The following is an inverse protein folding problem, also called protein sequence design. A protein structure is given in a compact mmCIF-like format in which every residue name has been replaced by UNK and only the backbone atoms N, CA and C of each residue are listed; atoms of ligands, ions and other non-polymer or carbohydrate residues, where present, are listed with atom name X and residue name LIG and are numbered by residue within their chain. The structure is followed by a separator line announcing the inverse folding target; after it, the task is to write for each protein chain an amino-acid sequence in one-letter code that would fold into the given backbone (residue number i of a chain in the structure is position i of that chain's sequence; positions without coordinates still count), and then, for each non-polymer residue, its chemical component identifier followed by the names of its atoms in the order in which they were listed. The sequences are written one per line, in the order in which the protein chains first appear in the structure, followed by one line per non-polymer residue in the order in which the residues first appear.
data_IF_943536775069
#
_entry.id   IF_943536775069
#
_cell.length_a   1.000
_cell.length_b   1.000
_cell.length_c   1.000
_cell.angle_alpha   90.00
_cell.angle_beta   90.00
_cell.angle_gamma   90.00
#
_symmetry.space_group_name_H-M   'P 1'
#
loop_
_entity.id
_entity.type
_entity.pdbx_description
1 polymer ?
#
# COMPACT_ATOMS: atom_id res chain seq x y z
N UNK A 1 5.31 16.26 -20.87
CA UNK A 1 5.35 14.69 -20.76
C UNK A 1 4.74 15.09 -19.24
N UNK A 2 3.27 14.32 -18.72
CA UNK A 2 2.44 14.57 -17.53
C UNK A 2 2.82 13.17 -17.13
N UNK A 3 2.39 13.66 -15.65
CA UNK A 3 2.51 11.97 -14.94
C UNK A 3 1.58 11.32 -15.20
N UNK A 4 0.41 11.26 -15.26
CA UNK A 4 -0.58 10.79 -15.82
C UNK A 4 -0.93 9.89 -16.86
N UNK A 5 0.57 10.68 -18.26
CA UNK A 5 0.44 9.75 -19.13
C UNK A 5 1.61 8.96 -18.83
N UNK A 6 2.57 9.27 -18.33
CA UNK A 6 3.86 8.37 -18.15
C UNK A 6 2.80 7.21 -17.12
N UNK A 7 2.16 7.27 -16.11
CA UNK A 7 1.36 6.11 -15.23
C UNK A 7 0.58 5.00 -16.33
N UNK A 8 -0.05 6.04 -17.13
CA UNK A 8 -1.25 5.17 -18.17
C UNK A 8 -0.33 4.64 -19.45
N UNK A 9 0.80 5.25 -19.76
CA UNK A 9 1.55 4.33 -21.09
C UNK A 9 2.27 2.92 -20.53
N UNK A 10 2.94 3.32 -19.05
CA UNK A 10 4.01 2.52 -18.54
C UNK A 10 3.18 1.22 -17.52
N UNK A 11 1.79 1.04 -17.63
CA UNK A 11 1.11 0.04 -17.38
C UNK A 11 -0.17 -0.38 -18.80
N UNK A 12 -0.28 0.19 -19.79
CA UNK A 12 -1.70 0.09 -20.52
C UNK A 12 -0.74 -1.33 -21.55
N UNK A 13 -0.18 -2.32 -21.07
CA UNK A 13 -0.09 -3.48 -22.10
C UNK A 13 -1.20 -4.13 -22.14
N UNK A 14 -1.34 -4.25 -23.71
CA UNK A 14 -2.64 -4.51 -23.80
C UNK A 14 -3.57 -5.50 -23.78
N UNK A 15 -3.27 -6.34 -23.09
CA UNK A 15 -3.70 -7.44 -23.15
C UNK A 15 -4.35 -7.94 -22.01
N UNK A 16 -3.93 -7.20 -20.23
CA UNK A 16 -4.35 -7.13 -19.28
C UNK A 16 -5.73 -6.08 -18.75
N UNK A 17 -6.65 -6.31 -18.29
CA UNK A 17 -7.55 -5.49 -18.11
C UNK A 17 -7.11 -5.14 -16.40
N UNK A 18 -6.60 -3.65 -16.03
CA UNK A 18 -5.96 -3.05 -14.99
C UNK A 18 -6.74 -3.37 -13.59
N UNK A 19 -8.04 -3.64 -14.16
CA UNK A 19 -9.11 -4.12 -12.74
C UNK A 19 -8.54 -5.23 -12.35
N UNK A 20 -8.20 -5.26 -11.03
CA UNK A 20 -7.43 -6.30 -9.83
C UNK A 20 -6.27 -6.66 -9.97
N UNK A 21 -5.63 -6.11 -9.61
CA UNK A 21 -3.97 -6.82 -8.86
C UNK A 21 -3.86 -7.67 -7.84
N UNK A 22 -3.70 -9.07 -7.50
CA UNK A 22 -3.83 -9.31 -6.59
C UNK A 22 -1.74 -9.51 -6.00
N UNK A 23 -1.60 -9.09 -5.07
CA UNK A 23 -0.53 -9.02 -4.17
C UNK A 23 -0.56 -9.64 -3.39
N UNK A 24 0.78 -10.89 -3.12
CA UNK A 24 0.93 -11.42 -1.44
C UNK A 24 2.18 -11.21 -1.08
N UNK A 25 2.04 -11.30 0.17
CA UNK A 25 3.72 -10.96 1.16
C UNK A 25 3.57 -13.09 1.50
N UNK A 26 5.14 -13.21 1.05
CA UNK A 26 5.52 -14.29 1.37
C UNK A 26 6.90 -14.10 2.34
N UNK A 27 7.11 -15.41 3.23
CA UNK A 27 8.31 -15.95 4.15
C UNK A 27 7.78 -14.27 5.26
N UNK A 28 6.97 -14.13 5.60
CA UNK A 28 6.56 -13.20 6.60
C UNK A 28 7.53 -13.65 7.79
N UNK A 29 8.13 -13.22 8.60
CA UNK A 29 8.92 -13.78 9.68
C UNK A 29 8.95 -12.21 10.61
N UNK A 30 8.26 -12.54 11.97
CA UNK A 30 8.03 -11.91 12.76
C UNK A 30 8.95 -11.44 14.18
N UNK A 31 9.78 -10.64 13.90
CA UNK A 31 10.99 -10.35 15.01
C UNK A 31 10.64 -9.44 16.48
N UNK A 32 9.52 -9.16 16.07
CA UNK A 32 8.44 -8.24 17.49
C UNK A 32 7.43 -8.08 17.24
N UNK A 33 6.77 -7.50 18.06
CA UNK A 33 5.26 -7.16 18.25
C UNK A 33 5.16 -6.12 19.35
N UNK A 34 4.84 -4.99 19.43
CA UNK A 34 4.40 -4.46 20.47
C UNK A 34 3.26 -3.33 20.18
N UNK A 35 2.26 -2.92 21.24
CA UNK A 35 1.05 -2.79 20.92
C UNK A 35 0.87 -1.41 22.03
N UNK A 36 0.79 -0.22 22.03
CA UNK A 36 0.75 1.30 22.85
C UNK A 36 -0.24 1.88 22.37
N UNK A 37 -0.24 3.52 22.99
CA UNK A 37 -1.20 4.18 22.82
C UNK A 37 -0.35 5.04 21.49
N UNK A 38 -0.83 4.79 20.67
CA UNK A 38 -0.60 6.06 19.29
C UNK A 38 -1.06 7.06 18.98
N UNK A 39 -0.96 7.93 18.76
CA UNK A 39 -2.05 8.73 18.46
C UNK A 39 -1.27 9.21 16.92
N UNK A 40 -2.50 9.61 15.68
CA UNK A 40 -2.31 10.05 14.31
C UNK A 40 -2.67 11.56 14.22
N UNK A 41 -2.08 12.28 13.26
CA UNK A 41 -2.38 13.90 12.86
C UNK A 41 -2.05 14.06 11.47
N UNK A 42 -2.76 14.57 10.48
CA UNK A 42 -2.77 14.50 9.23
C UNK A 42 -2.99 16.16 8.77
N UNK A 43 -1.84 16.56 8.11
CA UNK A 43 -1.40 17.78 7.47
C UNK A 43 -2.01 18.25 6.11
N UNK A 44 -2.07 19.01 5.70
CA UNK A 44 -2.14 19.65 4.52
C UNK A 44 -1.12 19.52 3.83
N UNK A 45 -0.88 19.06 2.30
CA UNK A 45 0.06 19.47 1.77
C UNK A 45 -0.82 19.57 -0.09
N UNK A 46 -0.16 20.04 -1.15
CA UNK A 46 -0.89 20.30 -1.86
C UNK A 46 -0.48 19.34 -3.15
N UNK A 47 0.63 18.44 -2.72
CA UNK A 47 0.48 17.25 -3.92
C UNK A 47 0.63 16.30 -3.08
N UNK A 48 -0.03 15.91 -2.17
CA UNK A 48 -0.48 14.26 -0.97
C UNK A 48 -1.37 15.09 -0.16
N UNK A 49 -2.74 14.41 -0.62
CA UNK A 49 -4.27 14.82 -0.27
C UNK A 49 -4.65 13.94 0.89
N UNK A 50 -3.48 13.37 2.10
CA UNK A 50 -3.67 12.63 2.86
C UNK A 50 -4.68 13.06 3.73
N UNK A 51 -4.69 14.62 4.45
CA UNK A 51 -5.44 15.50 4.86
C UNK A 51 -7.13 15.19 4.85
N UNK A 52 -7.31 15.23 3.04
CA UNK A 52 -8.32 14.52 2.59
C UNK A 52 -9.31 13.90 3.52
N UNK A 53 -9.03 12.82 4.10
CA UNK A 53 -9.42 11.36 4.52
C UNK A 53 -9.42 11.70 6.13
N UNK A 54 -10.80 11.73 6.55
CA UNK A 54 -11.29 12.41 8.14
C UNK A 54 -10.91 11.30 8.75
N UNK A 55 -9.69 11.71 9.66
CA UNK A 55 -9.66 10.95 10.76
C UNK A 55 -11.51 10.98 12.06
N UNK A 56 -12.04 9.74 11.73
CA UNK A 56 -13.43 9.80 12.77
C UNK A 56 -12.73 9.38 13.93
N UNK A 57 -12.14 7.93 14.07
CA UNK A 57 -11.99 7.86 15.50
C UNK A 57 -10.48 7.14 15.49
N UNK A 58 -9.19 7.06 16.59
CA UNK A 58 -8.32 5.74 16.31
C UNK A 58 -8.52 4.94 17.51
N UNK A 59 -8.47 3.64 16.52
CA UNK A 59 -8.87 1.94 16.89
C UNK A 59 -7.59 1.40 18.01
N UNK A 60 -6.38 1.38 17.50
CA UNK A 60 -5.27 0.86 18.10
C UNK A 60 -3.63 1.57 17.02
N UNK A 61 -2.73 1.27 18.12
CA UNK A 61 -1.76 1.59 17.49
C UNK A 61 -0.69 0.25 17.30
N UNK A 62 -0.39 -0.10 16.94
CA UNK A 62 0.86 -1.66 16.53
C UNK A 62 2.24 -1.30 15.84
N UNK A 63 2.86 -1.85 16.61
CA UNK A 63 4.87 -1.83 15.73
C UNK A 63 4.84 -3.02 15.87
N UNK A 64 5.47 -3.18 14.17
CA UNK A 64 5.81 -4.57 14.10
C UNK A 64 7.17 -4.50 13.34
N UNK A 65 8.32 -5.33 13.68
CA UNK A 65 9.41 -5.40 13.23
C UNK A 65 9.27 -7.04 12.34
N UNK A 66 9.44 -7.09 11.16
CA UNK A 66 9.11 -8.15 10.40
C UNK A 66 10.34 -8.34 9.28
N UNK A 67 10.52 -9.04 8.83
CA UNK A 67 11.48 -9.54 7.32
C UNK A 67 10.17 -9.94 6.53
N UNK A 68 10.18 -9.44 5.27
CA UNK A 68 8.91 -10.13 3.87
C UNK A 68 9.47 -10.13 2.86
N UNK A 69 9.03 -10.73 1.84
CA UNK A 69 9.23 -11.33 1.01
C UNK A 69 8.19 -10.60 0.07
N UNK A 70 8.28 -9.63 -0.95
CA UNK A 70 7.28 -9.26 -1.53
C UNK A 70 7.21 -9.82 -3.31
N UNK A 71 6.41 -10.53 -3.34
CA UNK A 71 6.15 -11.34 -4.48
C UNK A 71 4.75 -10.98 -5.17
N UNK A 72 4.94 -11.02 -6.76
CA UNK A 72 4.31 -10.58 -7.61
C UNK A 72 3.48 -11.67 -8.04
N UNK A 73 2.20 -12.15 -7.97
CA UNK A 73 1.52 -13.05 -8.28
C UNK A 73 1.59 -13.20 -10.25
N UNK A 74 2.42 -13.70 -10.61
CA UNK A 74 2.41 -13.96 -11.79
C UNK A 74 2.53 -15.45 -12.48
N UNK A 75 1.75 -15.82 -11.52
CA UNK A 75 1.86 -17.61 -11.66
C UNK A 75 0.05 -18.27 -11.21
N UNK A 76 -0.52 -17.92 -10.59
CA UNK A 76 -1.85 -17.86 -10.61
C UNK A 76 -2.76 -17.89 -11.65
N UNK A 77 -2.57 -17.67 -12.80
CA UNK A 77 -3.27 -17.72 -13.57
C UNK A 77 -3.34 -19.39 -14.05
N UNK A 78 -4.07 -20.62 -13.95
CA UNK A 78 -4.19 -21.48 -14.53
C UNK A 78 -5.53 -21.86 -14.19
#
# INVERSE_FOLDING_TARGET
MNEAEVITNAFAMPLISPSYVEYSLEQVDIKGAWQGPAQLQLAHYALAPVANLPIRRRVSGIHLLTALTLWSCCSRLS
#
